data_IF_482085272180
#
_entry.id   IF_482085272180
#
_cell.length_a   1.000
_cell.length_b   1.000
_cell.length_c   1.000
_cell.angle_alpha   90.00
_cell.angle_beta   90.00
_cell.angle_gamma   90.00
#
_symmetry.space_group_name_H-M   'P 1'
#
loop_
_entity.id
_entity.type
_entity.pdbx_description
1 polymer ?
#
# COMPACT_ATOMS: atom_id res chain seq x y z
N UNK A 1 6.79 10.91 -18.29
CA UNK A 1 5.58 10.03 -18.13
C UNK A 1 5.88 10.34 -16.51
N UNK A 2 4.94 11.32 -15.81
CA UNK A 2 5.29 11.62 -14.58
C UNK A 2 4.84 10.07 -13.63
N UNK A 3 5.78 10.17 -12.74
CA UNK A 3 5.47 9.13 -12.06
C UNK A 3 4.59 8.31 -11.61
N UNK A 4 4.36 7.40 -12.34
CA UNK A 4 3.40 6.21 -11.70
C UNK A 4 3.12 5.58 -10.93
N UNK A 5 2.82 5.68 -9.20
CA UNK A 5 3.24 4.89 -8.43
C UNK A 5 3.35 3.54 -8.98
N UNK A 6 4.00 2.65 -9.03
CA UNK A 6 4.31 0.87 -9.07
C UNK A 6 3.49 0.01 -8.15
N UNK A 7 2.46 -0.09 -8.79
CA UNK A 7 1.64 -1.58 -8.16
C UNK A 7 2.76 -2.38 -7.74
N UNK A 8 3.05 -3.33 -6.63
CA UNK A 8 3.30 -4.26 -5.75
C UNK A 8 2.56 -5.11 -5.49
N UNK A 9 2.97 -6.44 -6.29
CA UNK A 9 2.25 -7.56 -5.09
C UNK A 9 2.38 -7.68 -3.66
N UNK A 10 1.66 -7.59 -3.21
CA UNK A 10 1.31 -8.16 -1.49
C UNK A 10 2.78 -9.16 -0.99
N UNK A 11 2.30 -10.13 -1.77
CA UNK A 11 3.07 -11.22 -1.31
C UNK A 11 5.01 -10.84 -1.11
N UNK A 12 4.90 -9.87 -2.29
CA UNK A 12 6.73 -9.28 -2.17
C UNK A 12 7.25 -8.51 -1.13
N UNK A 13 6.23 -8.30 -0.27
CA UNK A 13 6.65 -7.41 1.05
C UNK A 13 6.49 -8.43 2.26
N UNK A 14 6.46 -9.76 1.84
CA UNK A 14 7.05 -10.90 2.67
C UNK A 14 8.52 -10.31 3.46
N UNK A 15 8.64 -10.36 4.57
CA UNK A 15 9.77 -9.56 5.81
C UNK A 15 10.82 -10.62 4.89
N UNK A 16 12.04 -10.32 4.81
CA UNK A 16 13.23 -10.48 4.16
C UNK A 16 13.97 -11.60 5.33
N UNK A 17 13.42 -11.33 6.33
CA UNK A 17 13.84 -12.26 7.60
C UNK A 17 13.05 -13.38 7.41
N UNK A 18 13.49 -14.65 8.39
CA UNK A 18 13.02 -15.55 8.96
C UNK A 18 11.96 -15.40 10.10
N UNK A 19 11.14 -15.69 10.39
CA UNK A 19 10.32 -15.77 11.31
C UNK A 19 9.67 -16.85 11.58
N UNK A 20 10.04 -17.31 13.19
CA UNK A 20 9.42 -18.72 13.44
C UNK A 20 7.61 -18.20 13.93
N UNK A 21 7.27 -18.13 12.81
CA UNK A 21 5.93 -18.51 12.54
C UNK A 21 5.42 -19.32 11.05
N UNK A 22 4.37 -20.13 11.42
CA UNK A 22 3.65 -20.50 9.79
C UNK A 22 3.72 -19.21 8.94
N UNK A 23 4.01 -20.03 7.86
CA UNK A 23 3.48 -18.65 6.36
C UNK A 23 2.09 -18.32 6.31
N UNK A 24 1.31 -19.02 6.61
CA UNK A 24 0.12 -18.62 6.37
C UNK A 24 -0.48 -17.29 7.52
N UNK A 25 0.07 -17.59 8.63
CA UNK A 25 -0.19 -16.67 9.68
C UNK A 25 0.80 -15.45 9.26
N UNK A 26 1.99 -15.17 8.62
CA UNK A 26 2.57 -14.04 8.24
C UNK A 26 1.91 -13.45 7.09
N UNK A 27 0.99 -14.25 6.15
CA UNK A 27 0.55 -13.88 5.19
C UNK A 27 -1.07 -12.96 5.60
N UNK A 28 -1.18 -13.62 6.80
CA UNK A 28 -2.60 -13.01 7.07
C UNK A 28 -2.26 -11.72 7.92
N UNK A 29 -1.00 -11.78 8.73
CA UNK A 29 -0.71 -10.39 9.51
C UNK A 29 -0.54 -9.12 8.35
N UNK A 30 0.33 -9.81 7.39
CA UNK A 30 0.80 -8.57 5.91
C UNK A 30 -0.17 -8.07 5.42
N UNK A 31 -1.55 -8.98 5.48
CA UNK A 31 -3.21 -8.72 4.50
C UNK A 31 -3.95 -7.42 5.69
N UNK A 32 -3.42 -7.90 6.86
CA UNK A 32 -4.18 -7.10 7.95
C UNK A 32 -3.63 -5.90 7.97
N UNK A 33 -2.18 -6.09 8.25
CA UNK A 33 -1.74 -4.66 8.38
C UNK A 33 -1.97 -3.80 6.51
N UNK A 34 -2.01 -4.23 5.76
CA UNK A 34 -2.41 -3.67 4.70
C UNK A 34 -4.16 -3.19 4.12
N UNK A 35 -4.37 -3.96 5.13
CA UNK A 35 -6.13 -3.67 5.06
C UNK A 35 -6.30 -2.34 6.22
N UNK A 36 -5.41 -2.43 7.25
CA UNK A 36 -5.91 -1.30 8.11
C UNK A 36 -4.96 -0.20 7.34
N UNK A 37 -3.94 -0.03 6.35
CA UNK A 37 -3.02 1.12 5.60
C UNK A 37 -4.28 2.12 5.00
N UNK A 38 -4.94 0.31 4.14
CA UNK A 38 -6.18 1.11 3.56
C UNK A 38 -7.34 1.91 3.68
N UNK A 39 -7.57 1.20 4.97
CA UNK A 39 -8.85 2.04 5.90
C UNK A 39 -8.36 3.36 6.33
N UNK A 40 -6.83 3.63 6.82
CA UNK A 40 -6.82 5.00 6.63
C UNK A 40 -6.63 5.94 5.93
N UNK A 41 -6.24 5.16 4.75
CA UNK A 41 -6.01 6.15 3.56
C UNK A 41 -4.93 6.65 3.22
N UNK A 42 -4.15 5.85 3.85
CA UNK A 42 -2.59 5.49 3.31
C UNK A 42 -1.98 4.69 2.38
N UNK A 43 -2.80 3.32 1.58
CA UNK A 43 -2.54 2.85 0.53
C UNK A 43 -3.86 2.47 -0.50
N UNK A 44 -3.72 2.02 -1.27
CA UNK A 44 -4.47 1.63 -2.32
C UNK A 44 -4.25 0.04 -2.66
N UNK A 45 -5.25 -0.94 -2.28
CA UNK A 45 -5.12 -2.13 -2.72
C UNK A 45 -5.93 -2.66 -4.02
N UNK A 46 -5.52 -3.39 -4.73
CA UNK A 46 -6.21 -3.71 -5.85
C UNK A 46 -6.02 -5.58 -6.47
N UNK A 47 -7.22 -5.98 -6.15
CA UNK A 47 -7.35 -7.27 -6.85
C UNK A 47 -8.58 -7.79 -8.09
N UNK A 48 -8.30 -8.10 -8.75
CA UNK A 48 -8.81 -8.53 -10.01
C UNK A 48 -9.75 -9.57 -10.27
N UNK A 49 -9.50 -10.56 -9.40
CA UNK A 49 -10.52 -11.69 -9.66
C UNK A 49 -10.49 -12.48 -7.78
N UNK A 50 -11.27 -13.26 -7.57
CA UNK A 50 -11.00 -13.94 -6.49
C UNK A 50 -9.84 -14.74 -6.46
N UNK A 51 -9.06 -14.99 -4.83
CA UNK A 51 -7.82 -15.58 -5.10
C UNK A 51 -6.78 -15.25 -6.52
N UNK A 52 -6.81 -14.14 -6.63
CA UNK A 52 -6.12 -14.02 -7.64
C UNK A 52 -4.72 -12.86 -6.82
N UNK A 53 -3.96 -12.18 -7.30
CA UNK A 53 -2.74 -11.36 -6.27
C UNK A 53 -3.38 -10.39 -6.08
N UNK A 54 -3.11 -10.40 -4.81
CA UNK A 54 -3.12 -8.56 -4.24
C UNK A 54 -2.23 -7.80 -4.39
N UNK A 55 -2.67 -6.96 -5.17
CA UNK A 55 -1.34 -5.85 -5.26
C UNK A 55 -1.61 -4.49 -4.56
N UNK A 56 -0.87 -4.13 -3.74
CA UNK A 56 -0.76 -2.61 -2.84
C UNK A 56 0.08 -1.41 -3.79
N UNK A 57 -0.44 -0.40 -3.31
CA UNK A 57 0.53 1.14 -3.60
C UNK A 57 0.19 1.90 -2.43
N UNK A 58 1.51 2.96 -2.08
CA UNK A 58 1.24 3.53 -1.41
C UNK A 58 0.31 4.90 -2.08
N UNK A 59 -0.88 5.34 -1.18
CA UNK A 59 -1.19 6.44 -1.51
C UNK A 59 -0.84 7.71 -1.88
N UNK A 60 -0.52 8.24 -2.81
CA UNK A 60 0.78 9.66 -3.00
C UNK A 60 -0.84 10.93 -2.43
N UNK A 61 0.01 11.30 -1.15
CA UNK A 61 -1.33 12.57 -0.45
C UNK A 61 -0.96 13.56 -1.47
N UNK A 62 -2.05 13.82 -2.53
CA UNK A 62 -2.02 15.00 -3.53
C UNK A 62 -1.97 16.14 -2.74
N UNK A 63 -0.84 16.83 -2.98
CA UNK A 63 -0.80 18.38 -2.60
C UNK A 63 -1.48 19.06 -1.76
N UNK A 64 -1.56 18.55 -0.56
CA UNK A 64 -2.65 19.36 0.14
C UNK A 64 -1.66 20.02 1.20
N UNK A 65 -1.23 21.63 1.00
CA UNK A 65 -0.20 22.68 1.69
C UNK A 65 1.19 23.44 0.14
N UNK A 66 0.75 23.30 -0.79
CA UNK A 66 0.99 23.59 -1.37
C UNK A 66 0.92 25.04 -2.40
N UNK A 67 -0.71 25.00 -2.38
CA UNK A 67 -1.02 26.42 -3.20
C UNK A 67 -1.77 27.46 -2.54
N UNK A 68 -1.73 27.53 -0.64
CA UNK A 68 -2.02 28.44 0.12
C UNK A 68 -1.71 28.82 0.34
N UNK A 69 -0.56 29.76 0.05
CA UNK A 69 0.78 30.59 0.48
C UNK A 69 1.07 31.60 -0.93
N UNK A 70 0.47 31.17 -2.19
CA UNK A 70 1.22 32.13 -3.37
C UNK A 70 0.25 33.13 -3.77
N UNK A 71 -0.45 33.25 -2.86
CA UNK A 71 -2.03 34.82 -3.14
C UNK A 71 -2.08 35.58 -2.32
N UNK A 72 -1.05 36.50 -1.78
CA UNK A 72 -0.95 37.20 -1.27
C UNK A 72 0.31 37.99 -1.19
N UNK A 73 0.59 38.48 -2.60
CA UNK A 73 1.60 39.51 -2.76
C UNK A 73 1.10 40.47 -3.69
#
# INVERSE_FOLDING_TARGET
LGSIPEWTPLAALAPLREIDAPAASVAASAFNAALEFAKNGAMEIRQTAHFEPIYVRRRERANEDKGARDGAE
#
